data_IF_553435564160
#
_entry.id   IF_553435564160
#
_cell.length_a   1.000
_cell.length_b   1.000
_cell.length_c   1.000
_cell.angle_alpha   90.00
_cell.angle_beta   90.00
_cell.angle_gamma   90.00
#
_symmetry.space_group_name_H-M   'P 1'
#
loop_
_entity.id
_entity.type
_entity.pdbx_description
1 polymer ?
#
# COMPACT_ATOMS: atom_id res chain seq x y z
N UNK A 1 5.86 -13.53 9.42
CA UNK A 1 4.69 -13.38 8.86
C UNK A 1 4.89 -12.98 7.05
N UNK A 2 5.77 -11.50 6.83
CA UNK A 2 6.33 -10.94 5.92
C UNK A 2 7.38 -11.74 5.50
N UNK A 3 8.31 -12.62 5.92
CA UNK A 3 9.70 -13.18 6.16
C UNK A 3 9.53 -14.17 5.00
N UNK A 4 8.15 -14.71 5.24
CA UNK A 4 8.08 -15.89 3.89
C UNK A 4 7.99 -15.73 2.98
N UNK A 5 7.71 -14.10 2.73
CA UNK A 5 7.30 -13.97 0.93
C UNK A 5 8.55 -12.75 0.59
N UNK A 6 9.03 -12.31 1.43
CA UNK A 6 9.99 -10.77 1.08
C UNK A 6 11.14 -11.18 2.25
N UNK A 7 12.76 -11.43 1.83
CA UNK A 7 13.51 -11.73 2.72
C UNK A 7 14.13 -9.81 3.25
N UNK A 8 14.76 -9.73 3.82
CA UNK A 8 15.23 -8.70 4.17
C UNK A 8 16.30 -7.43 3.13
N UNK A 9 17.37 -8.41 2.16
CA UNK A 9 17.72 -7.69 1.00
C UNK A 9 16.15 -7.20 -0.38
N UNK A 10 14.90 -8.48 -0.14
CA UNK A 10 13.69 -7.92 -1.34
C UNK A 10 13.15 -6.62 -0.56
N UNK A 11 12.87 -6.52 0.75
CA UNK A 11 12.50 -5.73 1.42
C UNK A 11 12.96 -3.96 1.43
N UNK A 12 14.77 -4.15 1.38
CA UNK A 12 15.16 -3.60 1.15
C UNK A 12 14.92 -2.48 -0.20
N UNK A 13 15.41 -3.29 -1.37
CA UNK A 13 15.11 -2.90 -2.77
C UNK A 13 13.70 -2.26 -2.80
N UNK A 14 12.45 -2.84 -2.12
CA UNK A 14 11.65 -2.46 -2.67
C UNK A 14 11.66 -0.96 -1.90
N UNK A 15 12.27 -0.80 -0.97
CA UNK A 15 12.00 0.76 0.18
C UNK A 15 12.26 1.36 -1.09
N UNK A 16 13.90 1.20 -1.32
CA UNK A 16 14.78 1.76 -2.07
C UNK A 16 13.44 2.19 -3.91
N UNK A 17 13.24 1.12 -3.94
CA UNK A 17 12.67 1.15 -5.54
C UNK A 17 11.19 2.59 -5.13
N UNK A 18 10.40 2.71 -3.76
CA UNK A 18 9.72 3.55 -3.68
C UNK A 18 10.41 4.91 -3.36
N UNK A 19 11.45 4.80 -2.66
CA UNK A 19 12.00 6.36 -2.66
C UNK A 19 12.52 6.83 -4.16
N UNK A 20 13.12 6.33 -5.01
CA UNK A 20 13.15 6.44 -6.05
C UNK A 20 12.09 6.89 -7.20
N UNK A 21 10.52 6.25 -7.00
CA UNK A 21 9.58 6.78 -7.35
C UNK A 21 9.00 8.10 -7.04
N UNK A 22 9.00 8.29 -5.61
CA UNK A 22 8.91 9.62 -5.14
C UNK A 22 9.92 10.37 -5.28
N UNK A 23 10.98 10.38 -5.67
CA UNK A 23 12.14 11.49 -6.41
C UNK A 23 11.50 12.05 -7.29
N UNK A 24 11.10 11.21 -8.34
CA UNK A 24 10.36 11.96 -9.61
C UNK A 24 8.98 11.98 -9.79
N UNK A 25 8.09 11.75 -8.78
CA UNK A 25 6.72 12.79 -8.49
C UNK A 25 6.73 13.16 -6.75
N UNK A 26 5.45 13.67 -6.59
CA UNK A 26 5.15 14.46 -5.74
C UNK A 26 4.20 13.23 -5.24
N UNK A 27 4.24 12.46 -6.05
CA UNK A 27 3.31 11.48 -4.84
C UNK A 27 3.41 10.73 -3.88
N UNK A 28 2.98 10.37 -2.71
CA UNK A 28 3.27 9.66 -1.66
C UNK A 28 2.94 8.09 -1.87
N UNK A 29 3.61 7.29 -1.55
CA UNK A 29 3.53 5.66 -1.90
C UNK A 29 3.63 4.87 -0.85
N UNK A 30 2.81 4.04 -0.43
CA UNK A 30 2.62 2.83 0.68
C UNK A 30 2.53 1.32 0.33
N UNK A 31 3.02 0.70 0.65
CA UNK A 31 2.67 -0.95 0.55
C UNK A 31 2.48 -0.88 2.01
N UNK A 32 1.38 -1.74 2.18
CA UNK A 32 0.75 -2.53 3.47
C UNK A 32 1.06 -3.97 3.10
N UNK A 33 1.17 -4.98 3.67
CA UNK A 33 1.49 -6.73 3.63
C UNK A 33 0.45 -6.89 4.55
N UNK A 34 -0.44 -7.44 3.92
CA UNK A 34 -1.79 -8.10 4.79
C UNK A 34 -1.49 -9.47 4.82
N UNK A 35 -1.77 -9.83 6.28
CA UNK A 35 -1.29 -11.56 6.47
C UNK A 35 -2.95 -12.10 7.29
N UNK A 36 -3.78 -10.99 7.80
CA UNK A 36 -5.04 -11.03 8.74
C UNK A 36 -6.49 -11.50 8.02
N UNK A 37 -6.56 -10.22 7.17
CA UNK A 37 -7.85 -9.83 6.63
C UNK A 37 -8.26 -11.61 5.52
N UNK A 38 -9.78 -12.04 6.25
CA UNK A 38 -10.24 -12.78 5.51
C UNK A 38 -11.78 -12.33 4.96
N UNK A 39 -12.04 -12.18 3.70
CA UNK A 39 -13.16 -10.92 2.85
C UNK A 39 -12.80 -10.02 1.81
N UNK A 40 -14.00 -9.10 2.30
CA UNK A 40 -13.73 -8.36 1.15
C UNK A 40 -11.95 -7.41 1.38
N UNK A 41 -11.37 -7.44 0.25
CA UNK A 41 -9.82 -7.13 0.38
C UNK A 41 -10.19 -5.71 -0.34
N UNK A 42 -11.50 -5.20 -1.29
CA UNK A 42 -11.15 -3.56 -0.81
C UNK A 42 -11.64 -2.60 -0.63
N UNK A 43 -12.28 -3.12 0.80
CA UNK A 43 -12.82 -2.42 1.90
C UNK A 43 -11.40 -2.89 3.04
N UNK A 44 -10.72 -3.57 3.16
CA UNK A 44 -9.68 -3.80 3.85
C UNK A 44 -8.86 -2.62 3.44
N UNK A 45 -8.34 -2.39 2.65
CA UNK A 45 -7.41 -1.62 1.85
C UNK A 45 -8.18 -0.01 1.72
N UNK A 46 -9.26 0.13 1.69
CA UNK A 46 -9.97 1.55 1.73
C UNK A 46 -9.96 1.56 3.64
N UNK A 47 -10.15 0.68 4.32
CA UNK A 47 -10.23 1.22 6.10
C UNK A 47 -8.53 1.36 6.13
N UNK A 48 -7.43 0.84 5.54
CA UNK A 48 -6.21 0.55 5.67
C UNK A 48 -5.80 2.03 5.43
N UNK A 49 -5.83 2.64 4.08
CA UNK A 49 -5.93 3.95 3.51
C UNK A 49 -6.20 5.07 4.37
N UNK A 50 -7.11 5.02 4.74
CA UNK A 50 -8.19 6.06 6.12
C UNK A 50 -7.51 5.95 7.12
N UNK A 51 -7.17 4.87 7.54
CA UNK A 51 -6.17 4.69 8.94
C UNK A 51 -4.62 5.31 8.91
N UNK A 52 -4.24 5.19 7.36
CA UNK A 52 -2.72 5.29 7.04
C UNK A 52 -2.70 7.17 6.60
N UNK A 53 -3.93 7.90 6.99
CA UNK A 53 -4.33 9.35 6.28
C UNK A 53 -3.81 9.54 5.16
N UNK A 54 -3.71 8.68 3.99
CA UNK A 54 -3.18 8.56 2.75
C UNK A 54 -4.20 9.54 1.97
N UNK A 55 -5.11 9.39 2.15
CA UNK A 55 -6.41 11.11 1.98
C UNK A 55 -5.59 12.54 2.00
N UNK A 56 -4.79 12.38 3.34
CA UNK A 56 -4.58 13.80 3.35
C UNK A 56 -3.44 14.11 3.27
N UNK A 57 -2.88 13.57 2.47
CA UNK A 57 -1.01 13.71 2.08
C UNK A 57 -0.92 14.90 1.28
N UNK A 58 -0.40 16.08 0.76
CA UNK A 58 -0.30 17.60 0.39
C UNK A 58 -0.60 17.86 -0.30
N UNK A 59 -0.53 17.21 -1.44
CA UNK A 59 -0.90 16.72 -2.75
C UNK A 59 -2.05 16.26 -2.96
N UNK A 60 -2.58 15.39 -2.21
CA UNK A 60 -4.06 14.21 -2.84
C UNK A 60 -3.58 13.55 -3.78
N UNK A 61 -2.21 13.03 -3.84
CA UNK A 61 -2.06 11.80 -4.55
C UNK A 61 -0.94 10.66 -4.10
N UNK A 62 -1.87 10.45 -2.47
CA UNK A 62 -1.41 9.13 -2.02
C UNK A 62 -1.18 7.93 -2.82
N UNK A 63 -0.77 6.94 -2.99
CA UNK A 63 -1.32 5.73 -3.50
C UNK A 63 -0.78 4.62 -2.56
N UNK A 64 -1.63 3.59 -1.89
CA UNK A 64 -1.32 2.48 -1.05
C UNK A 64 -1.58 1.24 -1.88
N UNK A 65 -0.60 0.32 -2.46
CA UNK A 65 -0.57 -1.16 -2.42
C UNK A 65 -0.96 -1.83 -1.40
N UNK A 66 -2.19 -2.66 -1.35
CA UNK A 66 -2.30 -3.69 -0.17
C UNK A 66 -2.38 -4.86 -1.15
N UNK A 67 -0.98 -5.68 -0.18
CA UNK A 67 -0.75 -7.26 -0.69
C UNK A 67 -1.16 -8.03 -0.07
N UNK A 68 -1.97 -8.81 0.11
CA UNK A 68 -2.41 -10.42 1.11
C UNK A 68 -1.36 -11.49 0.34
N UNK A 69 -0.19 -11.54 0.48
CA UNK A 69 0.60 -12.99 0.09
C UNK A 69 -0.48 -14.01 -0.17
N UNK A 70 -1.13 -14.54 1.53
CA UNK A 70 -1.98 -15.57 1.53
C UNK A 70 -2.72 -16.04 0.38
N UNK A 71 -3.52 -14.92 -0.23
CA UNK A 71 -4.83 -14.92 -0.76
C UNK A 71 -4.58 -15.00 -2.00
N UNK A 72 -3.08 -14.46 -2.55
CA UNK A 72 -2.52 -13.67 -3.68
C UNK A 72 -2.65 -12.45 -4.47
N UNK A 73 -3.70 -11.59 -3.72
CA UNK A 73 -4.29 -10.64 -3.91
C UNK A 73 -4.06 -9.45 -3.94
N UNK A 74 -3.97 -8.66 -5.07
CA UNK A 74 -3.18 -7.45 -4.45
C UNK A 74 -4.36 -6.24 -4.87
N UNK A 75 -4.24 -4.78 -4.00
CA UNK A 75 -5.67 -3.80 -4.38
C UNK A 75 -4.39 -2.82 -4.33
N UNK A 76 -5.06 -1.96 -5.49
CA UNK A 76 -4.02 -0.45 -5.58
C UNK A 76 -5.14 0.45 -5.09
N UNK A 77 -4.88 0.93 -4.05
CA UNK A 77 -6.10 2.50 -4.23
C UNK A 77 -5.09 3.82 -4.04
N UNK A 78 -5.58 4.94 -4.67
CA UNK A 78 -5.17 5.84 -4.78
C UNK A 78 -6.36 6.88 -4.64
N UNK A 79 -5.13 8.52 -4.39
CA UNK A 79 -6.66 9.41 -3.83
C UNK A 79 -7.18 10.07 -4.90
N UNK A 80 -8.71 9.50 -5.19
CA UNK A 80 -9.90 9.54 -5.75
C UNK A 80 -10.86 9.64 -4.88
N UNK A 81 -12.22 10.31 -5.92
CA UNK A 81 -13.44 9.77 -5.26
C UNK A 81 -13.39 8.35 -4.80
N UNK A 82 -13.33 8.26 -3.44
CA UNK A 82 -13.57 6.91 -2.48
C UNK A 82 -15.64 6.62 -2.65
N UNK A 83 -16.09 5.92 -2.74
CA UNK A 83 -17.29 5.94 -2.61
C UNK A 83 -17.59 5.81 -0.94
N UNK A 84 -18.63 7.19 -0.68
CA UNK A 84 -18.37 7.23 1.20
C UNK A 84 -19.12 5.19 1.66
#
# INVERSE_FOLDING_TARGET
MVERYLNDAQMAALVETIEAAEELSTGEIRVHIDSATEGNMAQAAVEVFRRLQMDKTAERNGVLFHVNFNLRYLTIIGNGEMPL
#
